data_IF_179877784782
#
_entry.id   IF_179877784782
#
_cell.length_a   1.000
_cell.length_b   1.000
_cell.length_c   1.000
_cell.angle_alpha   90.00
_cell.angle_beta   90.00
_cell.angle_gamma   90.00
#
_symmetry.space_group_name_H-M   'P 1'
#
loop_
_entity.id
_entity.type
_entity.pdbx_description
1 polymer ?
#
# COMPACT_ATOMS: atom_id res chain seq x y z
N UNK A 1 -16.77 -1.00 -14.59
CA UNK A 1 -15.82 0.07 -14.09
C UNK A 1 -16.67 -0.47 -12.31
N UNK A 2 -16.19 0.42 -11.41
CA UNK A 2 -16.68 0.26 -10.14
C UNK A 2 -15.91 1.95 -9.52
N UNK A 3 -16.61 2.45 -8.30
CA UNK A 3 -16.55 3.11 -7.83
C UNK A 3 -16.13 3.02 -6.32
N UNK A 4 -14.76 3.73 -5.72
CA UNK A 4 -14.27 3.60 -4.91
C UNK A 4 -14.73 5.24 -4.17
N UNK A 5 -15.36 5.43 -2.47
CA UNK A 5 -15.61 6.65 -2.20
C UNK A 5 -15.51 6.81 -0.66
N UNK A 6 -15.35 7.80 -0.18
CA UNK A 6 -15.52 8.40 1.29
C UNK A 6 -13.92 9.41 1.42
N UNK A 7 -14.00 9.29 2.92
CA UNK A 7 -12.76 9.87 3.56
C UNK A 7 -11.44 9.53 3.22
N UNK A 8 -11.55 8.36 2.32
CA UNK A 8 -9.83 7.58 2.53
C UNK A 8 -9.15 8.83 1.21
N UNK A 9 -7.38 8.28 1.42
CA UNK A 9 -7.07 8.96 0.19
C UNK A 9 -6.62 8.30 -0.44
N UNK A 10 -8.06 8.31 -1.17
CA UNK A 10 -8.10 8.08 -2.55
C UNK A 10 -7.17 8.94 -3.53
N UNK A 11 -6.51 10.05 -3.90
CA UNK A 11 -6.10 10.86 -4.53
C UNK A 11 -4.53 9.79 -4.52
N UNK A 12 -3.64 9.48 -3.55
CA UNK A 12 -2.85 9.14 -2.71
C UNK A 12 -2.81 7.24 -3.30
N UNK A 13 -4.01 6.61 -3.31
CA UNK A 13 -4.35 5.24 -4.03
C UNK A 13 -3.96 5.25 -5.68
N UNK A 14 -4.72 6.28 -6.12
CA UNK A 14 -4.57 5.93 -7.51
C UNK A 14 -3.18 6.67 -7.90
N UNK A 15 -2.65 7.44 -7.33
CA UNK A 15 -1.22 7.87 -7.72
C UNK A 15 -0.02 6.66 -7.58
N UNK A 16 -0.70 5.85 -6.57
CA UNK A 16 0.14 4.68 -5.82
C UNK A 16 -0.17 3.53 -7.41
N UNK A 17 -1.32 3.05 -7.72
CA UNK A 17 -1.85 2.47 -8.73
C UNK A 17 -1.29 2.87 -10.01
N UNK A 18 -1.30 4.14 -10.25
CA UNK A 18 -0.79 4.84 -11.97
C UNK A 18 0.98 4.42 -11.87
N UNK A 19 1.86 4.71 -10.64
CA UNK A 19 3.06 4.56 -10.95
C UNK A 19 3.47 3.38 -10.95
N UNK A 20 2.68 2.30 -10.36
CA UNK A 20 3.26 0.47 -10.14
C UNK A 20 2.63 -0.01 -11.91
N UNK A 21 1.81 0.73 -12.48
CA UNK A 21 1.30 0.36 -13.87
C UNK A 21 2.26 0.69 -14.89
N UNK A 22 2.80 1.91 -14.16
CA UNK A 22 3.58 2.74 -15.35
C UNK A 22 4.84 1.74 -15.53
N UNK A 23 5.50 1.47 -14.46
CA UNK A 23 7.02 0.91 -14.49
C UNK A 23 7.20 -0.40 -13.87
N UNK A 24 5.41 -1.57 -13.50
CA UNK A 24 5.92 -2.55 -13.68
C UNK A 24 5.25 -3.67 -15.14
N UNK A 25 5.78 -4.88 -15.37
CA UNK A 25 5.19 -5.29 -16.57
C UNK A 25 4.57 -6.83 -16.46
N UNK A 26 3.05 -6.60 -16.31
CA UNK A 26 2.75 -8.03 -15.67
C UNK A 26 2.31 -7.84 -14.39
N UNK A 27 1.93 -7.07 -13.88
CA UNK A 27 1.56 -6.71 -12.54
C UNK A 27 0.14 -6.33 -12.50
N UNK A 28 -1.09 -7.54 -12.64
CA UNK A 28 -2.58 -6.67 -13.26
C UNK A 28 -3.14 -6.27 -11.87
N UNK A 29 -3.32 -4.54 -12.19
CA UNK A 29 -3.85 -3.62 -11.16
C UNK A 29 -5.13 -2.79 -11.93
N UNK A 30 -6.24 -2.21 -11.30
CA UNK A 30 -7.07 -1.74 -11.88
C UNK A 30 -6.54 -0.08 -12.82
N UNK A 31 -7.18 0.03 -13.61
CA UNK A 31 -6.92 1.38 -14.65
C UNK A 31 -7.83 2.08 -13.66
N UNK A 32 -7.03 3.35 -13.79
CA UNK A 32 -7.60 4.55 -12.89
C UNK A 32 -7.84 5.47 -13.65
N UNK A 33 -9.59 5.54 -13.96
CA UNK A 33 -10.01 6.53 -15.13
C UNK A 33 -10.24 8.22 -14.56
N UNK A 34 -11.03 8.23 -13.29
CA UNK A 34 -11.09 9.74 -12.88
C UNK A 34 -10.55 9.58 -11.14
N UNK A 35 -10.42 10.14 -11.07
CA UNK A 35 -10.07 10.67 -9.21
C UNK A 35 -11.23 12.59 -8.98
N UNK A 36 -11.70 12.59 -8.45
CA UNK A 36 -12.28 13.74 -7.76
C UNK A 36 -13.28 14.05 -6.27
N UNK A 37 -13.14 15.42 -5.58
CA UNK A 37 -13.56 15.53 -4.50
C UNK A 37 -14.74 15.89 -4.67
N UNK A 38 -16.04 16.01 -4.43
CA UNK A 38 -17.15 16.20 -4.44
C UNK A 38 -16.96 17.59 -3.26
N UNK A 39 -17.20 18.93 -3.99
CA UNK A 39 -17.03 20.54 -2.89
C UNK A 39 -18.04 20.38 -1.94
N UNK A 40 -19.38 19.95 -2.12
CA UNK A 40 -20.26 19.67 -1.39
C UNK A 40 -20.56 19.13 -0.04
N UNK A 41 -19.67 18.24 -0.06
CA UNK A 41 -19.73 17.27 1.12
C UNK A 41 -18.79 16.34 1.05
N UNK A 42 -17.12 16.97 0.60
CA UNK A 42 -16.17 17.02 0.97
C UNK A 42 -15.48 14.97 0.75
N UNK A 43 -16.40 14.53 -0.05
CA UNK A 43 -16.04 13.27 -0.05
C UNK A 43 -14.77 12.98 -1.32
N UNK A 44 -14.01 12.15 -1.54
CA UNK A 44 -13.27 11.66 -2.70
C UNK A 44 -13.69 10.40 -3.29
N UNK A 45 -13.73 10.45 -4.45
CA UNK A 45 -14.40 9.47 -5.22
C UNK A 45 -13.09 8.93 -6.59
N UNK A 46 -12.93 7.57 -6.67
CA UNK A 46 -12.27 7.46 -7.79
C UNK A 46 -12.72 6.01 -8.25
N UNK A 47 -13.00 6.32 -9.38
CA UNK A 47 -13.59 5.63 -10.79
C UNK A 47 -12.29 4.57 -11.51
N UNK A 48 -12.69 3.33 -11.82
CA UNK A 48 -11.64 2.42 -11.74
C UNK A 48 -12.26 1.34 -12.45
N UNK A 49 -11.30 0.89 -12.79
CA UNK A 49 -11.68 -0.72 -13.95
C UNK A 49 -12.32 -1.70 -12.52
N UNK A 50 -13.50 -2.71 -13.00
CA UNK A 50 -13.55 -3.85 -11.80
C UNK A 50 -12.89 -5.03 -12.64
N UNK A 51 -11.61 -5.60 -12.09
CA UNK A 51 -10.94 -6.42 -11.92
C UNK A 51 -11.90 -7.77 -12.41
N UNK A 52 -11.83 -8.47 -13.40
CA UNK A 52 -12.30 -9.96 -13.18
C UNK A 52 -11.94 -10.59 -11.63
N UNK A 53 -12.39 -11.70 -11.34
CA UNK A 53 -11.87 -12.58 -10.50
C UNK A 53 -12.76 -12.64 -9.09
N UNK A 54 -12.28 -13.50 -8.37
CA UNK A 54 -13.01 -13.50 -6.80
C UNK A 54 -11.35 -13.46 -5.71
N UNK A 55 -11.82 -12.59 -4.40
CA UNK A 55 -10.53 -12.59 -3.43
C UNK A 55 -10.04 -14.17 -3.25
N UNK A 56 -8.84 -14.20 -3.39
CA UNK A 56 -7.90 -15.70 -3.13
C UNK A 56 -8.22 -15.91 -1.86
N UNK A 57 -8.83 -15.47 -0.81
CA UNK A 57 -9.03 -15.86 0.55
C UNK A 57 -10.71 -16.83 0.39
N UNK A 58 -11.08 -16.51 -0.81
CA UNK A 58 -12.24 -17.45 -1.10
C UNK A 58 -11.76 -18.92 -1.19
N UNK A 59 -10.69 -19.08 -2.30
CA UNK A 59 -10.76 -20.04 -2.70
C UNK A 59 -9.24 -20.89 -2.35
N UNK A 60 -8.67 -20.14 -1.16
CA UNK A 60 -7.41 -20.36 -0.48
C UNK A 60 -7.39 -21.77 0.21
N UNK A 61 -8.90 -21.99 0.58
CA UNK A 61 -9.02 -23.64 1.26
C UNK A 61 -9.28 -24.39 -0.02
N UNK A 62 -9.29 -24.68 -0.46
CA UNK A 62 -9.93 -25.09 -1.79
C UNK A 62 -8.85 -25.40 -2.83
N UNK A 63 -7.50 -24.87 -2.39
CA UNK A 63 -6.54 -25.33 -4.13
C UNK A 63 -5.59 -26.54 -3.16
N UNK A 64 -5.05 -27.24 -4.34
CA UNK A 64 -4.57 -28.36 -3.94
C UNK A 64 -3.03 -27.96 -3.61
N UNK A 65 -1.80 -28.75 -3.64
CA UNK A 65 -0.23 -28.55 -3.08
C UNK A 65 0.32 -27.60 -4.49
N UNK A 66 -0.04 -28.19 -5.52
CA UNK A 66 0.46 -27.93 -6.77
C UNK A 66 0.12 -26.52 -7.33
N UNK A 67 -0.87 -26.21 -7.14
CA UNK A 67 -1.68 -25.41 -7.09
C UNK A 67 -1.57 -23.60 -6.21
N UNK A 68 -1.16 -24.31 -4.92
CA UNK A 68 -0.84 -23.14 -4.32
C UNK A 68 0.57 -23.06 -4.29
N UNK A 69 1.47 -23.95 -4.58
CA UNK A 69 3.00 -23.61 -4.91
C UNK A 69 3.42 -22.95 -6.25
N UNK A 70 2.52 -22.85 -7.51
CA UNK A 70 2.09 -22.18 -8.19
C UNK A 70 1.65 -20.66 -8.22
N UNK A 71 1.02 -20.60 -7.72
CA UNK A 71 0.80 -19.33 -7.31
C UNK A 71 1.60 -18.60 -6.35
N UNK A 72 2.35 -19.04 -5.03
CA UNK A 72 3.59 -18.77 -4.40
C UNK A 72 4.63 -18.34 -5.75
N UNK A 73 4.70 -19.20 -6.33
CA UNK A 73 5.75 -18.58 -7.49
C UNK A 73 5.38 -17.47 -8.40
N UNK A 74 4.15 -17.35 -8.68
CA UNK A 74 3.81 -15.86 -9.25
C UNK A 74 3.76 -14.90 -8.32
N UNK A 75 2.90 -14.95 -7.03
CA UNK A 75 3.40 -14.11 -5.84
C UNK A 75 5.08 -13.49 -5.65
N UNK A 76 5.15 -14.45 -6.12
CA UNK A 76 7.48 -14.29 -6.02
C UNK A 76 7.61 -13.52 -6.80
N UNK A 77 7.14 -13.30 -7.97
CA UNK A 77 7.26 -12.34 -9.12
C UNK A 77 6.68 -11.21 -9.09
N UNK A 78 5.59 -11.15 -8.56
CA UNK A 78 4.35 -9.40 -8.71
C UNK A 78 5.99 -9.07 -7.56
N UNK A 79 5.59 -9.43 -6.21
CA UNK A 79 7.46 -8.94 -5.07
C UNK A 79 8.42 -8.63 -5.56
N UNK A 80 9.52 -9.45 -6.34
CA UNK A 80 10.30 -8.71 -7.28
C UNK A 80 10.44 -7.89 -8.19
N UNK A 81 8.96 -7.50 -8.70
CA UNK A 81 9.12 -6.37 -9.79
C UNK A 81 8.58 -5.20 -8.78
N UNK A 82 7.97 -5.92 -7.42
CA UNK A 82 7.59 -4.70 -6.34
C UNK A 82 9.05 -4.26 -6.22
N UNK A 83 9.25 -5.21 -5.63
CA UNK A 83 11.02 -4.12 -4.78
C UNK A 83 11.14 -3.76 -5.68
N UNK A 84 11.81 -3.60 -7.15
CA UNK A 84 12.55 -2.94 -8.14
C UNK A 84 11.84 -1.68 -8.24
N UNK A 85 11.14 -0.62 -7.24
CA UNK A 85 10.53 0.48 -7.35
C UNK A 85 11.16 1.16 -5.90
N UNK A 86 12.07 0.69 -5.68
CA UNK A 86 12.29 1.45 -4.62
C UNK A 86 13.30 2.71 -4.49
N UNK A 87 13.79 2.80 -5.69
CA UNK A 87 15.45 4.01 -5.52
C UNK A 87 14.55 5.29 -6.27
N UNK A 88 12.87 5.78 -6.09
CA UNK A 88 12.16 6.56 -6.57
C UNK A 88 11.27 7.33 -6.04
N UNK A 89 12.34 7.66 -4.74
CA UNK A 89 11.93 8.95 -3.91
C UNK A 89 12.00 9.03 -2.45
N UNK A 90 11.61 9.86 -1.65
CA UNK A 90 11.04 9.48 0.24
C UNK A 90 10.87 8.72 0.54
N UNK A 91 10.54 8.17 1.49
CA UNK A 91 10.10 6.90 2.40
C UNK A 91 8.75 7.39 2.47
N UNK A 92 7.74 6.34 2.38
CA UNK A 92 6.22 6.81 2.45
C UNK A 92 5.82 6.82 1.24
N UNK A 93 4.42 7.55 0.96
CA UNK A 93 3.53 7.18 -0.03
C UNK A 93 4.14 7.93 -1.26
N UNK A 94 3.48 7.61 -2.94
CA UNK A 94 4.44 8.02 -3.47
C UNK A 94 3.95 9.15 -4.39
N UNK A 95 4.17 10.03 -4.31
CA UNK A 95 4.22 11.59 -4.09
C UNK A 95 3.77 12.39 -3.45
N UNK A 96 3.87 11.75 -2.33
CA UNK A 96 3.67 12.65 -1.22
C UNK A 96 5.12 12.61 -0.18
N UNK A 97 5.54 13.42 0.05
CA UNK A 97 7.23 13.39 1.49
C UNK A 97 6.04 12.68 2.93
N UNK A 98 7.15 12.16 3.13
CA UNK A 98 6.19 11.43 4.39
C UNK A 98 5.27 10.71 4.45
N UNK A 99 5.33 9.59 5.84
CA UNK A 99 4.81 8.76 5.90
C UNK A 99 3.16 8.78 6.00
N UNK A 100 2.36 8.39 5.00
CA UNK A 100 0.86 8.68 4.71
C UNK A 100 0.35 7.16 4.85
N UNK A 101 -0.53 6.96 5.66
CA UNK A 101 -1.68 6.29 6.19
C UNK A 101 -2.67 6.06 6.68
N UNK A 102 -4.12 6.10 6.53
CA UNK A 102 -5.00 6.00 7.46
C UNK A 102 -5.24 5.13 8.59
N UNK A 103 -4.55 3.75 7.89
CA UNK A 103 -4.58 2.63 8.73
C UNK A 103 -2.76 2.79 9.98
N UNK A 104 -1.64 3.52 9.45
CA UNK A 104 -0.56 3.09 10.07
C UNK A 104 0.33 4.45 10.26
N UNK A 105 -0.18 5.24 9.49
CA UNK A 105 0.42 6.61 9.96
C UNK A 105 -0.49 8.31 9.23
N UNK A 106 -0.94 8.33 10.10
CA UNK A 106 -1.93 10.11 10.41
C UNK A 106 -2.84 10.44 9.31
N UNK A 107 -3.52 11.52 9.76
CA UNK A 107 -4.46 11.97 8.95
C UNK A 107 -3.78 12.86 8.13
N UNK A 108 -4.39 12.98 6.54
CA UNK A 108 -3.35 14.41 5.45
C UNK A 108 -2.69 15.39 5.95
N UNK A 109 -3.50 15.55 7.05
CA UNK A 109 -2.60 17.24 8.29
C UNK A 109 -1.67 16.84 8.74
N UNK A 110 -1.36 15.75 8.84
CA UNK A 110 -0.26 15.06 10.39
C UNK A 110 1.01 14.36 9.15
N UNK A 111 1.24 15.01 8.33
CA UNK A 111 3.01 15.03 7.69
C UNK A 111 3.65 14.83 9.01
N UNK A 112 4.66 13.47 9.14
CA UNK A 112 5.92 13.63 9.93
C UNK A 112 7.12 13.60 8.63
N UNK A 113 7.29 14.95 8.10
CA UNK A 113 8.25 15.37 7.76
C UNK A 113 8.40 14.79 6.14
N UNK A 114 9.76 15.18 5.60
CA UNK A 114 10.33 14.25 4.39
C UNK A 114 10.65 12.97 5.13
N UNK A 115 10.55 11.92 4.93
CA UNK A 115 11.52 10.72 5.38
C UNK A 115 12.27 10.74 4.53
N UNK A 116 13.70 10.28 4.90
CA UNK A 116 14.62 10.43 3.83
C UNK A 116 15.33 8.73 3.77
N UNK A 117 15.65 8.77 4.97
CA UNK A 117 15.90 7.71 5.28
C UNK A 117 14.89 6.24 6.19
N UNK A 118 15.22 4.89 5.53
CA UNK A 118 14.60 3.78 6.41
C UNK A 118 14.41 4.46 8.02
N UNK A 119 15.79 4.76 8.80
CA UNK A 119 15.80 4.64 10.05
C UNK A 119 14.97 5.98 10.56
N UNK A 120 14.43 7.41 9.32
CA UNK A 120 13.74 8.50 9.89
C UNK A 120 12.29 7.78 9.95
N UNK A 121 11.99 6.92 8.75
CA UNK A 121 10.67 6.08 8.58
C UNK A 121 10.16 5.23 10.09
N UNK A 122 11.39 4.89 10.42
CA UNK A 122 10.83 3.53 11.94
C UNK A 122 10.87 4.41 12.74
N UNK A 123 11.58 5.60 13.37
CA UNK A 123 11.76 6.47 14.42
C UNK A 123 10.64 7.17 14.29
N UNK A 124 9.72 8.03 13.25
CA UNK A 124 8.74 8.08 12.89
C UNK A 124 6.95 7.08 13.93
N UNK A 125 7.48 5.96 13.75
CA UNK A 125 6.06 4.53 13.74
C UNK A 125 5.54 5.24 15.44
N UNK A 126 6.47 4.85 16.19
CA UNK A 126 5.87 4.40 17.71
C UNK A 126 5.42 6.01 17.87
N UNK A 127 5.46 7.05 17.77
CA UNK A 127 4.95 8.93 17.70
C UNK A 127 3.28 8.52 17.14
N UNK A 128 3.88 8.20 15.81
CA UNK A 128 1.92 7.93 14.97
C UNK A 128 1.26 7.35 15.48
N UNK A 129 1.83 5.73 16.40
CA UNK A 129 0.84 4.75 17.16
C UNK A 129 0.02 5.62 18.42
N UNK A 130 1.28 6.04 19.10
CA UNK A 130 1.18 6.87 20.35
C UNK A 130 -0.06 7.62 20.52
N UNK A 131 -0.08 8.69 19.23
CA UNK A 131 -1.36 9.37 19.39
C UNK A 131 -2.49 9.17 18.62
N UNK A 132 -2.74 8.03 17.62
CA UNK A 132 -3.62 7.18 17.19
C UNK A 132 -4.45 5.92 17.54
N UNK A 133 -3.83 5.18 17.82
CA UNK A 133 -3.70 3.79 18.82
C UNK A 133 -3.09 3.67 20.19
N UNK A 134 -3.38 4.41 20.98
CA UNK A 134 -2.84 4.44 22.53
C UNK A 134 -3.00 2.81 23.05
N UNK A 135 -3.72 2.00 22.52
CA UNK A 135 -4.37 1.13 23.04
C UNK A 135 -2.84 -0.14 22.32
N UNK A 136 -2.29 0.21 21.44
CA UNK A 136 -0.96 -0.45 20.58
C UNK A 136 0.03 -0.50 21.48
N UNK A 137 0.52 -1.33 22.61
CA UNK A 137 1.81 -1.46 23.34
C UNK A 137 3.09 -2.21 22.42
N UNK A 138 2.64 -2.96 21.64
CA UNK A 138 3.78 -4.17 20.70
C UNK A 138 4.54 -3.67 19.69
N UNK A 139 4.88 -2.26 19.72
CA UNK A 139 5.71 -1.43 18.60
C UNK A 139 7.15 -2.05 18.95
N UNK A 140 7.64 -3.10 17.85
CA UNK A 140 8.95 -3.17 17.89
C UNK A 140 10.23 -2.25 17.83
N UNK A 141 10.77 -2.02 18.94
CA UNK A 141 12.01 -1.35 18.80
C UNK A 141 12.69 -0.73 17.80
N UNK A 142 13.14 -0.10 17.43
CA UNK A 142 13.92 1.09 16.26
C UNK A 142 15.04 -0.02 16.06
N UNK A 143 15.84 -0.43 17.23
CA UNK A 143 16.86 -1.66 16.77
C UNK A 143 16.53 -3.26 16.24
N UNK A 144 15.12 -3.48 16.46
CA UNK A 144 14.84 -4.44 15.85
C UNK A 144 14.66 -4.51 14.30
N UNK A 145 14.93 -3.82 13.70
CA UNK A 145 14.96 -3.33 12.17
C UNK A 145 16.59 -3.58 11.95
N UNK A 146 17.08 -4.04 11.04
CA UNK A 146 18.58 -4.26 9.70
C UNK A 146 18.15 -2.87 8.49
N UNK A 147 18.61 -1.82 8.91
CA UNK A 147 19.28 -0.82 8.12
C UNK A 147 19.83 -1.18 7.40
N UNK A 148 20.86 -1.85 7.24
CA UNK A 148 21.73 -2.26 5.92
C UNK A 148 21.33 -3.01 5.15
N UNK A 149 20.11 -3.34 4.88
CA UNK A 149 19.33 -3.85 3.86
C UNK A 149 18.68 -2.78 3.45
N UNK A 150 18.52 -2.63 2.37
CA UNK A 150 17.65 -1.97 1.16
C UNK A 150 16.15 -1.95 1.57
N UNK A 151 15.73 -1.20 1.84
CA UNK A 151 13.75 -0.83 1.87
C UNK A 151 13.42 -1.17 0.55
N UNK A 152 12.26 -1.31 0.23
CA UNK A 152 11.27 -2.15 -1.00
C UNK A 152 9.95 -1.51 -0.92
N UNK A 153 9.92 -1.22 -2.32
CA UNK A 153 8.21 -0.97 -2.77
C UNK A 153 7.28 -2.18 -1.92
N UNK A 154 6.56 -1.90 -1.54
CA UNK A 154 5.50 -3.00 -1.02
C UNK A 154 4.39 -2.01 -0.69
N UNK A 155 3.26 -3.37 -0.95
CA UNK A 155 1.91 -3.31 -0.53
C UNK A 155 1.76 -3.33 0.93
N UNK A 156 1.21 -2.22 1.61
CA UNK A 156 1.55 -2.25 3.20
C UNK A 156 0.01 -3.00 3.96
N UNK A 157 -0.86 -3.60 2.58
CA UNK A 157 -2.00 -4.50 3.47
C UNK A 157 -1.96 -5.60 2.66
N UNK A 158 -1.00 -6.19 2.08
CA UNK A 158 -0.89 -7.45 1.60
C UNK A 158 -1.50 -8.76 1.79
N UNK A 159 -2.81 -8.97 1.91
CA UNK A 159 -3.46 -10.13 2.55
C UNK A 159 -4.38 -10.70 1.24
N UNK A 160 -4.62 -11.93 1.54
CA UNK A 160 -5.98 -12.53 0.52
C UNK A 160 -6.70 -12.03 0.12
N UNK A 161 -7.49 -11.50 0.55
CA UNK A 161 -8.86 -10.66 0.92
C UNK A 161 -8.75 -9.09 -0.24
N UNK A 162 -7.31 -9.10 -0.54
CA UNK A 162 -6.46 -8.07 -1.42
C UNK A 162 -6.25 -8.87 -2.78
N UNK A 163 -6.14 -9.90 -2.83
CA UNK A 163 -5.48 -10.12 -4.09
C UNK A 163 -6.81 -11.06 -4.76
N UNK A 164 -6.95 -10.84 -6.43
CA UNK A 164 -8.17 -11.47 -7.38
C UNK A 164 -7.22 -12.19 -7.81
N UNK A 165 -8.10 -13.75 -8.01
CA UNK A 165 -7.80 -14.53 -8.62
C UNK A 165 -9.27 -15.19 -9.47
#
# INVERSE_FOLDING_TARGET
>A
VIVKYGNRPLEQEARTTQFVARHTKGIRIPKVYAVFRDLENGRCYMVQEKLPGVPLMQLLPTLDATTRNNLAHELKGVFEQLALLNDMGPMGVVGSPGAFNLFFFGSPNDRTGPLNTPEDFIKCIPNAFATRRPFMTDIPPTDAFNFERSHVFSHGDLVPENILV
#
